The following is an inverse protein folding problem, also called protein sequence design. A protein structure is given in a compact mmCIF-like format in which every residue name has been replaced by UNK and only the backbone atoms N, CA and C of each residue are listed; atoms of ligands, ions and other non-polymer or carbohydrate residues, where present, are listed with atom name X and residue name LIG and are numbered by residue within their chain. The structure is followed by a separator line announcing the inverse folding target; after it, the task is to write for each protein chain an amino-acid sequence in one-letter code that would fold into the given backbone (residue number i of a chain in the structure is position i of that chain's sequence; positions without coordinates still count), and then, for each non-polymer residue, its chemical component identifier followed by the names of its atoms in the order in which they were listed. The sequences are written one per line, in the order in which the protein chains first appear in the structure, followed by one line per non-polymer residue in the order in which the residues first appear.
data_IF_221612622410
#
_entry.id   IF_221612622410
#
_cell.length_a   1.000
_cell.length_b   1.000
_cell.length_c   1.000
_cell.angle_alpha   90.00
_cell.angle_beta   90.00
_cell.angle_gamma   90.00
#
_symmetry.space_group_name_H-M   'P 1'
#
loop_
_entity.id
_entity.type
_entity.pdbx_description
1 polymer ?
#
# COMPACT_ATOMS: atom_id res chain seq x y z
N UNK A 1 -4.39 -0.13 -46.91
CA UNK A 1 -4.98 -1.14 -46.14
C UNK A 1 -5.92 -0.37 -45.12
N UNK A 2 -7.42 -0.59 -45.74
CA UNK A 2 -8.44 0.11 -44.90
C UNK A 2 -8.74 -0.62 -43.60
N UNK A 3 -7.96 -1.81 -43.26
CA UNK A 3 -8.51 -2.59 -42.21
C UNK A 3 -7.24 -2.94 -41.14
N UNK A 4 -6.68 -1.97 -40.93
CA UNK A 4 -5.39 -2.03 -39.85
C UNK A 4 -6.39 -2.04 -38.72
N UNK A 5 -6.39 -2.87 -37.77
CA UNK A 5 -6.98 -2.84 -36.35
C UNK A 5 -5.91 -2.18 -35.60
N UNK A 6 -7.13 -0.95 -35.12
CA UNK A 6 -6.28 0.32 -34.09
C UNK A 6 -5.79 -0.60 -33.26
N UNK A 7 -4.37 -0.67 -33.05
CA UNK A 7 -4.31 -1.73 -31.48
C UNK A 7 -4.67 -1.02 -30.81
N UNK A 8 -4.91 -2.06 -29.73
CA UNK A 8 -5.41 -1.84 -28.49
C UNK A 8 -4.56 -1.27 -27.28
N UNK A 9 -4.68 -0.34 -26.79
CA UNK A 9 -4.51 0.52 -25.97
C UNK A 9 -4.56 0.12 -24.08
N UNK A 10 -3.46 -0.92 -24.03
CA UNK A 10 -3.66 -1.17 -22.53
C UNK A 10 -3.39 -0.06 -21.62
N UNK A 11 -4.07 0.17 -20.53
CA UNK A 11 -3.42 0.97 -19.47
C UNK A 11 -3.17 0.29 -17.88
N UNK A 12 -2.71 0.18 -17.34
CA UNK A 12 -1.91 -0.52 -15.87
C UNK A 12 -1.85 0.88 -15.13
N UNK A 13 -2.41 0.13 -13.68
CA UNK A 13 -2.03 1.40 -12.40
C UNK A 13 -1.39 0.56 -11.98
N UNK A 14 0.24 0.82 -11.81
CA UNK A 14 1.21 0.13 -11.40
C UNK A 14 1.79 0.71 -9.92
N UNK A 15 0.80 1.82 -9.33
CA UNK A 15 0.91 1.81 -7.88
C UNK A 15 0.10 0.78 -6.91
N UNK A 16 -0.72 0.30 -7.65
CA UNK A 16 -1.81 -0.65 -7.13
C UNK A 16 -0.49 -1.74 -6.70
N UNK A 17 0.02 -2.36 -7.67
CA UNK A 17 0.94 -3.65 -7.10
C UNK A 17 1.99 -3.34 -6.46
N UNK A 18 2.62 -1.84 -6.77
CA UNK A 18 3.97 -1.59 -5.74
C UNK A 18 3.35 -1.00 -4.61
N UNK A 19 2.17 -0.69 -3.99
CA UNK A 19 1.49 -0.91 -2.53
C UNK A 19 1.65 -2.19 -1.92
N UNK A 20 1.34 -3.29 -2.62
CA UNK A 20 1.08 -4.73 -2.42
C UNK A 20 2.52 -5.09 -2.39
N UNK A 21 3.60 -5.04 -3.26
CA UNK A 21 5.22 -5.40 -3.09
C UNK A 21 5.50 -4.52 -2.11
N UNK A 22 5.37 -3.65 -1.51
CA UNK A 22 6.14 -2.42 -0.94
C UNK A 22 5.54 -3.31 0.58
N UNK A 23 4.45 -3.27 1.02
CA UNK A 23 4.10 -4.47 2.18
C UNK A 23 4.67 -5.93 2.17
N UNK A 24 4.75 -6.26 0.87
CA UNK A 24 5.27 -7.99 1.37
C UNK A 24 6.90 -7.96 1.68
N UNK A 25 7.62 -7.37 1.02
CA UNK A 25 8.99 -6.64 0.82
C UNK A 25 9.57 -6.80 2.66
N UNK A 26 8.61 -5.79 2.92
CA UNK A 26 8.66 -5.30 3.90
C UNK A 26 8.51 -6.22 5.30
N UNK A 27 7.23 -6.89 5.60
CA UNK A 27 6.92 -8.11 5.94
C UNK A 27 8.46 -9.18 6.06
N UNK A 28 8.63 -9.40 5.02
CA UNK A 28 9.84 -10.48 4.39
C UNK A 28 11.07 -10.41 4.84
N UNK A 29 11.44 -8.98 5.03
CA UNK A 29 12.62 -8.04 5.51
C UNK A 29 12.82 -9.00 7.03
N UNK A 30 11.48 -8.69 7.85
CA UNK A 30 11.34 -9.01 8.80
C UNK A 30 11.25 -10.48 9.67
N UNK A 31 11.55 -11.47 8.68
CA UNK A 31 10.92 -13.13 8.57
C UNK A 31 9.94 -12.84 9.48
N UNK A 32 8.77 -12.15 9.20
CA UNK A 32 6.97 -11.80 9.36
C UNK A 32 7.01 -12.50 7.98
N UNK A 33 5.78 -13.82 8.12
CA UNK A 33 4.55 -14.34 7.31
C UNK A 33 3.80 -13.53 7.18
N UNK A 34 3.00 -13.11 6.13
CA UNK A 34 1.71 -12.78 6.42
C UNK A 34 0.98 -14.19 6.40
N UNK A 35 -0.17 -14.26 7.32
CA UNK A 35 -1.03 -15.40 7.25
C UNK A 35 -2.25 -15.21 6.43
N UNK A 36 -2.47 -16.00 5.83
CA UNK A 36 -3.38 -15.99 4.84
C UNK A 36 -4.75 -16.22 5.13
N UNK A 37 -4.65 -15.70 6.79
CA UNK A 37 -6.20 -16.06 7.33
C UNK A 37 -6.98 -14.79 6.87
N UNK A 38 -7.67 -14.05 6.17
CA UNK A 38 -8.39 -12.82 6.12
C UNK A 38 -8.71 -12.65 7.22
N UNK A 39 -7.86 -12.31 8.43
CA UNK A 39 -8.66 -11.68 9.66
C UNK A 39 -7.51 -10.15 9.99
N UNK A 40 -6.90 -9.84 8.89
CA UNK A 40 -6.14 -8.28 8.77
C UNK A 40 -6.43 -7.32 8.31
N UNK A 41 -6.59 -6.63 9.36
CA UNK A 41 -7.25 -4.67 9.07
C UNK A 41 -6.10 -3.96 8.61
N UNK A 42 -6.71 -2.98 7.17
CA UNK A 42 -5.79 -2.05 6.39
C UNK A 42 -6.94 -0.90 7.22
N UNK A 43 -5.73 0.07 6.99
CA UNK A 43 -6.64 1.42 7.43
C UNK A 43 -6.14 2.72 6.37
N UNK A 44 -6.66 3.14 5.62
CA UNK A 44 -6.19 4.42 4.52
C UNK A 44 -6.71 5.29 4.88
N UNK A 45 -5.47 6.56 5.17
CA UNK A 45 -5.84 7.88 5.59
C UNK A 45 -6.12 8.58 4.42
N UNK A 46 -7.21 8.77 4.40
CA UNK A 46 -7.81 9.76 2.88
C UNK A 46 -8.40 8.72 1.94
N UNK A 47 -9.16 9.88 1.04
CA UNK A 47 -9.71 8.97 0.02
C UNK A 47 -9.63 10.01 -1.49
N UNK A 48 -7.96 10.46 -1.30
CA UNK A 48 -8.34 10.76 -2.66
C UNK A 48 -7.27 9.43 -4.35
N UNK A 49 -7.02 10.02 -5.14
CA UNK A 49 -6.61 8.93 -6.02
C UNK A 49 -5.91 7.68 -5.71
N UNK A 50 -5.05 7.80 -5.10
CA UNK A 50 -3.43 7.29 -4.25
C UNK A 50 -4.39 6.49 -3.26
N UNK A 51 -5.32 6.83 -2.39
CA UNK A 51 -6.02 6.22 -1.44
C UNK A 51 -7.03 5.04 -2.22
N UNK A 52 -7.30 5.85 -3.59
CA UNK A 52 -8.32 4.44 -4.45
C UNK A 52 -7.24 3.20 -5.03
N UNK A 53 -5.86 3.39 -4.73
CA UNK A 53 -4.85 2.38 -5.48
C UNK A 53 -4.61 1.85 -4.20
N UNK A 54 -4.68 2.46 -3.05
CA UNK A 54 -4.23 1.27 -1.74
C UNK A 54 -5.45 0.57 -1.40
N UNK A 55 -6.73 1.50 -1.95
CA UNK A 55 -8.05 0.44 -1.73
C UNK A 55 -8.21 -0.88 -2.47
N UNK A 56 -7.31 -0.62 -3.63
CA UNK A 56 -7.43 -1.82 -4.88
C UNK A 56 -6.44 -2.46 -4.21
N UNK A 57 -4.92 -2.36 -3.96
CA UNK A 57 -4.06 -3.08 -3.37
C UNK A 57 -4.55 -3.83 -2.51
N UNK A 58 -5.43 -3.23 -1.00
CA UNK A 58 -5.66 -3.83 -0.06
C UNK A 58 -6.62 -5.33 -0.34
N UNK A 59 -7.35 -4.80 -1.07
CA UNK A 59 -8.76 -5.89 -1.66
C UNK A 59 -7.79 -6.81 -2.34
N UNK A 60 -6.82 -6.95 -3.04
CA UNK A 60 -6.22 -7.74 -3.91
C UNK A 60 -5.02 -9.10 -2.65
N UNK A 61 -4.99 -8.70 -1.46
CA UNK A 61 -4.16 -9.22 -0.57
C UNK A 61 -5.14 -9.85 0.42
N UNK A 62 -4.66 -11.54 0.05
CA UNK A 62 -5.75 -11.86 0.94
C UNK A 62 -5.11 -12.52 2.36
N UNK A 63 -4.57 -11.22 2.63
CA UNK A 63 -4.32 -11.42 4.13
C UNK A 63 -5.29 -10.59 5.15
N UNK A 64 -6.04 -9.46 4.30
CA UNK A 64 -6.99 -8.34 4.18
C UNK A 64 -8.30 -8.65 4.02
N UNK A 65 -8.89 -8.49 4.98
CA UNK A 65 -10.02 -9.03 5.67
C UNK A 65 -11.30 -7.77 5.78
N UNK A 66 -10.33 -6.89 6.27
CA UNK A 66 -11.47 -5.54 6.54
C UNK A 66 -10.66 -4.22 6.00
N UNK A 67 -11.17 -3.33 5.90
CA UNK A 67 -10.59 -1.84 5.32
C UNK A 67 -11.08 -0.78 6.03
N UNK A 68 -10.97 0.36 6.10
CA UNK A 68 -11.30 1.16 6.84
C UNK A 68 -10.80 2.61 6.40
N UNK A 69 -11.30 3.46 5.63
CA UNK A 69 -11.19 4.53 5.04
C UNK A 69 -11.17 5.71 5.63
N UNK A 70 -10.13 6.59 6.61
CA UNK A 70 -10.60 7.57 7.64
C UNK A 70 -10.36 8.68 6.09
N UNK A 71 -11.37 9.51 6.14
CA UNK A 71 -11.78 10.77 5.28
C UNK A 71 -12.15 12.14 5.57
N UNK A 72 -11.86 12.93 5.38
CA UNK A 72 -12.03 14.58 5.92
C UNK A 72 -13.93 14.29 5.16
N UNK A 73 -13.84 14.08 4.52
CA UNK A 73 -15.47 14.09 3.56
C UNK A 73 -16.09 12.53 3.85
N UNK A 74 -16.15 11.68 4.28
CA UNK A 74 -16.59 10.12 3.72
C UNK A 74 -17.60 10.24 2.37
N UNK A 75 -18.10 9.66 1.83
CA UNK A 75 -18.85 9.52 0.87
C UNK A 75 -18.43 10.33 -0.31
N UNK A 76 -17.34 11.46 -0.56
CA UNK A 76 -17.22 12.39 -1.41
C UNK A 76 -16.32 11.44 -2.38
N UNK A 77 -15.61 10.68 -2.28
CA UNK A 77 -15.61 9.82 -3.25
C UNK A 77 -15.78 8.84 -3.96
N UNK A 78 -16.71 8.96 -4.51
CA UNK A 78 -18.24 7.90 -4.95
C UNK A 78 -17.07 6.55 -5.64
N UNK A 79 -15.85 6.42 -6.01
CA UNK A 79 -15.29 6.15 -6.66
C UNK A 79 -14.60 4.65 -5.67
N UNK A 80 -14.65 4.63 -4.62
CA UNK A 80 -13.75 3.85 -3.70
C UNK A 80 -15.18 2.49 -3.47
N UNK A 81 -16.29 2.84 -3.26
CA UNK A 81 -16.99 1.89 -3.27
C UNK A 81 -17.30 0.81 -3.94
N UNK A 82 -17.24 1.37 -6.04
CA UNK A 82 -17.45 0.38 -6.78
C UNK A 82 -15.86 -0.35 -6.70
N UNK A 83 -14.77 0.46 -6.43
CA UNK A 83 -13.54 -0.73 -6.25
C UNK A 83 -13.73 -1.58 -5.55
N UNK A 84 -13.70 -1.52 -4.15
CA UNK A 84 -14.05 -2.68 -3.12
C UNK A 84 -14.97 -3.81 -3.39
N UNK A 85 -16.46 -2.93 -4.58
CA UNK A 85 -17.37 -4.58 -5.02
C UNK A 85 -17.03 -5.06 -5.50
N UNK A 86 -15.90 -4.62 -7.07
CA UNK A 86 -15.58 -5.03 -7.59
C UNK A 86 -14.64 -7.00 -7.37
N UNK A 87 -13.95 -6.69 -6.24
CA UNK A 87 -12.90 -7.57 -5.35
C UNK A 87 -13.64 -8.15 -4.34
N UNK A 88 -13.82 -9.59 -5.09
CA UNK A 88 -14.77 -10.64 -4.67
C UNK A 88 -14.46 -11.58 -3.35
N UNK A 89 -13.22 -11.05 -3.34
CA UNK A 89 -12.30 -11.82 -2.02
C UNK A 89 -12.24 -10.94 -0.41
N UNK A 90 -12.84 -9.57 -1.13
CA UNK A 90 -13.25 -8.91 0.06
C UNK A 90 -14.59 -9.46 0.92
N UNK A 91 -14.63 -10.42 1.92
CA UNK A 91 -15.95 -10.66 2.07
C UNK A 91 -16.52 -10.00 3.50
N UNK A 92 -15.46 -8.87 3.63
CA UNK A 92 -15.92 -7.73 4.63
C UNK A 92 -16.31 -6.36 4.22
N UNK A 93 -17.32 -5.58 4.29
CA UNK A 93 -17.65 -4.44 3.49
C UNK A 93 -16.40 -2.96 4.24
N UNK A 94 -15.96 -2.52 2.72
CA UNK A 94 -14.75 -1.52 3.40
C UNK A 94 -15.63 -0.48 4.43
N UNK A 95 -15.60 0.42 4.84
CA UNK A 95 -15.90 1.41 6.42
C UNK A 95 -15.19 2.30 5.91
N UNK A 96 -15.96 3.53 5.74
CA UNK A 96 -15.37 5.01 6.03
C UNK A 96 -15.78 6.02 7.43
N UNK A 97 -14.43 6.19 7.66
CA UNK A 97 -14.95 7.12 8.79
C UNK A 97 -14.45 8.12 9.12
N UNK A 98 -14.76 9.66 9.70
CA UNK A 98 -14.51 10.64 9.21
C UNK A 98 -12.67 11.08 9.95
N UNK A 99 -12.45 11.36 9.29
CA UNK A 99 -10.82 11.93 9.90
C UNK A 99 -10.68 13.66 10.38
N UNK A 100 -10.56 13.27 11.44
CA UNK A 100 -11.06 14.86 12.29
C UNK A 100 -11.51 13.75 13.61
N UNK A 101 -11.89 12.81 13.95
CA UNK A 101 -11.87 11.99 14.91
C UNK A 101 -10.64 11.09 15.38
N UNK A 102 -9.63 11.51 15.71
CA UNK A 102 -8.58 11.24 16.00
C UNK A 102 -8.97 9.94 16.99
N UNK A 103 -9.31 9.95 18.22
CA UNK A 103 -9.43 8.70 18.83
C UNK A 103 -10.12 7.49 17.61
N UNK A 104 -10.79 7.64 17.21
CA UNK A 104 -11.78 7.00 16.26
C UNK A 104 -10.66 5.54 15.24
N UNK A 105 -9.67 6.82 14.40
CA UNK A 105 -8.73 6.42 13.57
C UNK A 105 -7.58 5.86 14.70
N UNK A 106 -7.31 6.08 15.62
CA UNK A 106 -6.52 5.58 16.43
C UNK A 106 -6.59 4.13 16.88
N UNK A 107 -7.72 3.90 17.11
CA UNK A 107 -8.54 2.65 17.53
C UNK A 107 -8.35 1.60 16.45
N UNK A 108 -8.87 2.18 15.36
CA UNK A 108 -8.71 1.52 13.86
C UNK A 108 -7.18 1.33 13.64
N UNK A 109 -6.32 2.16 13.69
CA UNK A 109 -4.61 2.11 13.37
C UNK A 109 -4.22 1.26 14.52
N UNK A 110 -4.45 0.81 15.81
CA UNK A 110 -3.71 -0.23 16.66
C UNK A 110 -4.49 -1.94 16.06
N UNK A 111 -4.90 -1.63 15.65
CA UNK A 111 -5.65 -3.76 15.08
C UNK A 111 -5.25 -3.63 13.83
N UNK A 112 -4.84 -2.65 13.31
CA UNK A 112 -4.22 -2.64 11.83
C UNK A 112 -3.30 -3.08 11.61
N UNK A 113 -3.60 -4.33 10.57
CA UNK A 113 -2.01 -5.18 9.64
C UNK A 113 -1.56 -4.29 9.32
N UNK A 114 -2.10 -3.32 8.50
CA UNK A 114 -1.55 -2.14 7.31
C UNK A 114 -2.38 -1.05 7.64
N UNK A 115 -1.16 0.06 7.62
CA UNK A 115 -1.73 1.43 7.79
C UNK A 115 -0.91 2.32 6.37
N UNK A 116 -1.84 3.01 5.65
CA UNK A 116 -1.47 3.48 4.37
C UNK A 116 -1.73 5.40 4.48
N UNK A 117 -0.70 5.99 4.62
CA UNK A 117 -0.54 7.56 4.64
C UNK A 117 -0.63 7.74 3.33
N UNK A 118 -1.66 8.67 2.64
CA UNK A 118 -1.33 8.78 0.80
C UNK A 118 -1.73 10.38 0.76
N UNK A 119 -1.99 11.27 2.40
CA UNK A 119 -2.39 12.68 2.40
C UNK A 119 -0.77 13.34 2.34
N UNK A 120 -1.30 14.74 1.97
CA UNK A 120 0.07 15.63 1.67
C UNK A 120 0.73 15.78 3.17
N UNK A 121 2.28 15.79 2.55
CA UNK A 121 2.88 16.61 4.02
C UNK A 121 2.63 17.68 4.98
N UNK A 122 2.48 16.72 6.57
CA UNK A 122 1.49 17.60 7.59
C UNK A 122 0.36 17.91 7.80
N UNK A 123 -0.58 17.42 7.22
CA UNK A 123 -1.87 16.63 7.11
C UNK A 123 -2.15 15.63 7.76
N UNK A 124 -1.33 14.92 8.53
CA UNK A 124 -1.28 13.82 9.28
C UNK A 124 -0.61 14.35 10.58
N UNK A 125 -0.05 15.31 10.93
CA UNK A 125 0.30 16.03 12.16
C UNK A 125 -0.38 15.99 13.25
N UNK A 126 -1.60 15.93 13.01
CA UNK A 126 -2.43 16.05 14.01
C UNK A 126 -2.76 14.53 14.37
N UNK A 127 -2.68 13.44 13.83
CA UNK A 127 -2.64 12.13 14.19
C UNK A 127 -1.80 11.60 14.64
N UNK A 128 -0.28 12.66 14.07
CA UNK A 128 0.97 12.00 14.83
C UNK A 128 0.96 12.52 16.37
N UNK A 129 0.15 14.03 16.89
CA UNK A 129 0.34 14.32 18.24
C UNK A 129 -0.49 13.51 19.17
N UNK A 130 -1.94 12.78 18.55
CA UNK A 130 -2.45 12.25 19.01
C UNK A 130 -1.98 10.52 19.51
N UNK A 131 -1.37 10.24 18.55
CA UNK A 131 -0.39 9.02 18.44
C UNK A 131 0.37 9.22 19.82
N UNK A 132 1.10 10.35 20.02
CA UNK A 132 2.08 10.45 20.89
C UNK A 132 1.85 10.69 22.62
N UNK A 133 0.57 11.32 22.40
CA UNK A 133 -0.70 11.47 23.58
C UNK A 133 -1.34 9.94 23.77
N UNK A 134 -1.44 8.81 23.27
CA UNK A 134 -2.24 7.85 23.21
C UNK A 134 -1.82 6.75 23.95
N UNK A 135 -0.89 7.12 25.14
CA UNK A 135 -0.35 5.97 26.21
C UNK A 135 0.55 5.21 25.63
N UNK A 136 0.91 4.06 26.41
CA UNK A 136 2.22 3.04 26.31
C UNK A 136 1.74 1.96 25.36
N UNK A 137 -0.06 1.30 24.64
CA UNK A 137 -0.11 0.45 24.83
C UNK A 137 0.55 0.69 23.02
N UNK A 138 1.28 -0.77 22.40
CA UNK A 138 2.30 -0.97 21.16
C UNK A 138 0.76 -0.80 20.00
N UNK A 139 1.22 -0.03 18.88
CA UNK A 139 1.16 -0.60 17.70
C UNK A 139 1.60 -1.79 17.01
N UNK A 140 1.32 -2.81 16.35
CA UNK A 140 2.22 -3.66 15.93
C UNK A 140 2.14 -4.03 13.86
N UNK A 141 1.42 -3.05 13.86
CA UNK A 141 1.05 -2.36 12.34
C UNK A 141 2.89 -2.49 11.42
N UNK A 142 2.04 -2.11 9.91
CA UNK A 142 3.40 -1.66 9.26
C UNK A 142 2.49 -0.48 8.62
N UNK A 143 3.01 0.72 8.93
CA UNK A 143 2.98 2.47 8.26
C UNK A 143 3.84 2.43 6.73
N UNK A 144 2.76 2.56 5.74
CA UNK A 144 3.54 3.10 4.28
C UNK A 144 3.24 4.51 4.80
N UNK A 145 4.01 5.19 4.51
CA UNK A 145 3.64 6.67 4.44
C UNK A 145 3.90 7.10 3.21
N UNK A 146 3.55 7.80 2.25
CA UNK A 146 3.87 8.31 0.88
C UNK A 146 4.74 9.48 0.60
N UNK A 147 5.11 10.32 1.92
CA UNK A 147 6.02 11.66 1.74
C UNK A 147 7.09 11.32 1.47
N UNK A 148 7.89 12.19 0.53
CA UNK A 148 9.43 11.76 0.60
C UNK A 148 10.44 12.64 1.02
N UNK A 149 9.28 14.43 1.88
CA UNK A 149 10.42 14.86 2.42
C UNK A 149 9.20 15.82 3.08
N UNK A 150 9.55 15.88 4.56
CA UNK A 150 10.58 15.32 5.60
C UNK A 150 10.71 13.77 5.73
N UNK A 151 11.92 12.98 5.67
CA UNK A 151 12.00 11.75 6.13
C UNK A 151 12.52 11.58 6.86
N UNK A 152 12.42 10.64 8.00
CA UNK A 152 10.93 10.43 8.47
C UNK A 152 9.76 11.54 8.52
N UNK A 153 8.89 11.40 8.63
CA UNK A 153 7.43 11.98 8.50
C UNK A 153 6.96 11.94 10.20
N UNK A 154 6.59 12.92 10.93
CA UNK A 154 6.39 12.87 12.05
C UNK A 154 5.41 12.30 12.84
N UNK A 155 4.59 11.29 11.54
CA UNK A 155 3.95 10.36 11.81
C UNK A 155 4.66 8.64 11.80
N UNK A 156 5.44 8.92 10.98
CA UNK A 156 6.37 7.74 11.17
C UNK A 156 7.33 7.39 12.39
N UNK A 157 7.84 8.90 12.65
CA UNK A 157 8.06 9.00 14.21
C UNK A 157 7.50 8.42 15.09
N UNK A 158 6.33 9.22 15.20
CA UNK A 158 5.20 8.49 16.13
C UNK A 158 4.82 7.21 16.45
N UNK A 159 5.11 6.45 14.87
CA UNK A 159 4.28 5.31 15.11
C UNK A 159 5.24 4.40 15.20
N UNK A 160 6.68 4.84 14.95
CA UNK A 160 8.12 4.16 15.54
C UNK A 160 8.20 3.82 17.45
N UNK A 161 7.79 5.03 17.81
CA UNK A 161 7.71 5.49 18.99
C UNK A 161 6.74 4.67 20.17
N UNK A 162 5.68 3.99 18.79
CA UNK A 162 4.71 2.83 20.03
C UNK A 162 5.18 1.61 19.31
N UNK A 163 6.41 1.13 18.95
CA UNK A 163 6.86 -0.08 18.57
C UNK A 163 6.23 -0.60 17.42
N UNK A 164 4.88 0.04 16.27
CA UNK A 164 5.09 -0.21 15.15
C UNK A 164 6.30 -0.49 14.34
N UNK A 165 6.05 -0.15 12.55
CA UNK A 165 7.03 -0.75 11.72
C UNK A 165 6.42 0.71 10.62
N UNK A 166 7.48 1.32 10.49
CA UNK A 166 7.13 2.27 9.37
C UNK A 166 8.15 2.62 8.29
N UNK A 167 7.96 2.26 6.89
CA UNK A 167 8.30 2.13 5.73
C UNK A 167 8.22 3.53 4.79
N UNK A 168 8.68 4.03 3.74
CA UNK A 168 8.43 5.75 3.33
C UNK A 168 7.89 5.21 1.77
N UNK A 169 7.34 6.55 1.61
CA UNK A 169 7.07 6.41 -0.18
C UNK A 169 7.99 5.43 -0.90
N UNK A 170 9.23 5.82 -0.76
CA UNK A 170 10.52 5.24 -1.44
C UNK A 170 10.25 4.22 -1.76
N UNK A 171 9.59 2.85 -0.47
CA UNK A 171 9.98 1.77 -0.89
C UNK A 171 8.27 1.73 -1.98
N UNK A 172 7.38 2.06 -2.55
CA UNK A 172 6.20 2.07 -3.03
C UNK A 172 6.43 2.76 -4.77
N UNK A 173 7.90 4.08 -4.62
CA UNK A 173 8.14 4.40 -5.99
C UNK A 173 8.76 3.20 -6.36
N UNK A 174 9.94 2.78 -5.91
CA UNK A 174 11.02 1.49 -6.09
C UNK A 174 9.68 0.24 -7.20
N UNK A 175 8.83 -0.41 -5.84
CA UNK A 175 7.99 -1.35 -6.85
C UNK A 175 7.14 -0.76 -7.30
N UNK A 176 6.53 0.11 -7.34
CA UNK A 176 5.78 0.35 -8.94
C UNK A 176 6.97 1.04 -10.32
N UNK A 177 8.05 1.80 -9.84
CA UNK A 177 9.18 1.80 -10.92
C UNK A 177 9.40 0.13 -11.41
N UNK A 178 10.00 -0.88 -10.68
CA UNK A 178 10.02 -1.94 -10.89
C UNK A 178 8.90 -2.66 -11.86
N UNK A 179 7.45 -2.76 -11.46
CA UNK A 179 6.65 -3.17 -12.26
C UNK A 179 6.30 -2.37 -13.61
N UNK A 180 6.64 -1.35 -13.39
CA UNK A 180 6.81 -0.22 -14.94
C UNK A 180 7.70 -1.06 -16.06
N UNK A 181 9.14 -1.17 -15.19
CA UNK A 181 10.22 -2.03 -16.47
C UNK A 181 9.84 -2.99 -16.56
N UNK A 182 9.30 -3.95 -15.56
CA UNK A 182 8.85 -5.39 -15.87
C UNK A 182 7.88 -5.03 -17.65
N UNK A 183 6.80 -4.38 -16.79
CA UNK A 183 5.89 -3.98 -17.99
C UNK A 183 6.19 -3.99 -19.38
N UNK A 184 7.12 -2.82 -19.71
CA UNK A 184 7.75 -2.11 -20.74
C UNK A 184 8.46 -3.48 -21.48
N UNK A 185 9.24 -4.18 -20.99
CA UNK A 185 10.07 -5.09 -21.23
C UNK A 185 9.52 -6.13 -21.66
N UNK A 186 7.97 -6.42 -21.39
CA UNK A 186 7.64 -7.85 -22.06
C UNK A 186 7.86 -8.78 -20.75
N UNK A 187 8.52 -8.81 -20.05
CA UNK A 187 8.59 -9.81 -18.92
C UNK A 187 7.78 -9.92 -18.03
N UNK A 188 6.53 -8.84 -17.67
CA UNK A 188 5.60 -9.13 -17.35
C UNK A 188 4.37 -9.40 -18.27
N UNK A 189 3.58 -10.43 -18.13
CA UNK A 189 2.74 -10.80 -19.18
C UNK A 189 1.22 -10.59 -18.59
N UNK A 190 0.21 -10.25 -19.16
CA UNK A 190 -0.85 -9.53 -17.81
C UNK A 190 -2.12 -10.81 -18.14
N UNK A 191 -1.72 -12.25 -18.61
CA UNK A 191 -2.26 -13.19 -17.37
C UNK A 191 -1.67 -14.03 -16.46
N UNK A 192 -2.28 -13.29 -15.36
CA UNK A 192 -1.65 -14.18 -14.45
C UNK A 192 -1.83 -15.67 -14.55
N UNK A 193 -0.82 -15.96 -14.42
CA UNK A 193 -0.89 -17.58 -14.75
C UNK A 193 -1.35 -18.23 -14.00
N UNK A 194 -2.59 -19.15 -14.11
CA UNK A 194 -3.29 -19.60 -13.08
C UNK A 194 -2.96 -20.41 -12.43
N UNK A 195 -1.35 -21.06 -11.99
CA UNK A 195 -0.21 -20.97 -11.35
C UNK A 195 0.49 -20.20 -10.35
N UNK A 196 0.01 -18.99 -10.01
CA UNK A 196 1.18 -18.48 -8.92
C UNK A 196 2.40 -18.88 -8.62
N UNK A 197 2.16 -20.33 -7.79
CA UNK A 197 3.50 -20.80 -7.43
C UNK A 197 4.13 -21.42 -8.15
N UNK A 198 4.17 -21.62 -9.82
CA UNK A 198 5.36 -22.13 -10.79
C UNK A 198 6.10 -20.88 -10.88
N UNK A 199 5.19 -19.42 -10.95
CA UNK A 199 6.35 -18.32 -11.37
C UNK A 199 7.66 -18.09 -9.99
N UNK A 200 7.06 -18.42 -8.62
CA UNK A 200 8.12 -18.48 -7.65
C UNK A 200 9.29 -19.12 -7.71
N UNK A 201 9.77 -19.94 -8.63
CA UNK A 201 10.94 -20.80 -8.95
C UNK A 201 11.46 -20.26 -9.90
N UNK A 202 11.03 -19.38 -11.01
CA UNK A 202 12.05 -19.59 -12.05
C UNK A 202 12.42 -17.68 -12.45
N UNK A 203 11.68 -16.96 -11.73
CA UNK A 203 12.28 -15.29 -11.75
C UNK A 203 13.23 -15.03 -10.67
N UNK A 204 13.28 -15.52 -9.68
CA UNK A 204 13.89 -14.97 -8.36
C UNK A 204 15.56 -14.43 -8.20
N UNK A 205 16.34 -14.63 -9.26
CA UNK A 205 17.42 -13.97 -9.35
C UNK A 205 17.71 -12.82 -10.57
N UNK A 206 17.01 -12.32 -11.75
CA UNK A 206 17.20 -11.71 -11.91
C UNK A 206 16.44 -10.21 -11.84
N UNK A 207 15.15 -11.10 -11.27
CA UNK A 207 14.49 -9.88 -10.82
C UNK A 207 14.77 -9.36 -9.22
N UNK A 208 15.57 -9.99 -8.91
CA UNK A 208 15.91 -9.58 -7.20
C UNK A 208 17.36 -8.97 -7.57
N UNK A 209 17.97 -9.22 -8.99
CA UNK A 209 19.19 -8.52 -9.27
C UNK A 209 18.51 -6.81 -9.55
N UNK A 210 17.95 -7.19 -10.33
CA UNK A 210 16.90 -5.34 -10.71
C UNK A 210 16.40 -4.55 -9.81
N UNK A 211 16.15 -5.44 -8.85
CA UNK A 211 15.38 -4.71 -7.91
C UNK A 211 16.48 -4.10 -6.69
N UNK A 212 17.57 -4.63 -6.35
CA UNK A 212 18.93 -4.28 -5.56
C UNK A 212 19.59 -3.41 -6.69
N UNK A 213 20.14 -3.35 -7.60
CA UNK A 213 20.17 -2.36 -8.40
C UNK A 213 19.50 -0.65 -8.48
N UNK A 214 18.23 -0.84 -8.76
CA UNK A 214 17.12 0.50 -8.90
C UNK A 214 17.24 0.90 -7.11
N UNK A 215 16.83 -0.48 -6.39
CA UNK A 215 17.34 0.50 -5.10
C UNK A 215 18.27 0.83 -4.38
N UNK A 216 19.50 0.78 -5.14
CA UNK A 216 20.78 1.12 -4.67
C UNK A 216 20.59 2.96 -4.99
N UNK A 217 20.17 3.07 -6.69
CA UNK A 217 20.03 3.89 -7.56
C UNK A 217 19.27 4.55 -6.94
N UNK A 218 18.15 4.71 -6.26
CA UNK A 218 17.43 5.37 -5.01
C UNK A 218 17.40 5.65 -4.00
N UNK A 219 18.40 5.33 -3.54
CA UNK A 219 19.30 5.63 -2.03
C UNK A 219 20.12 6.44 -2.67
N UNK A 220 21.30 6.50 -3.57
CA UNK A 220 21.92 7.38 -4.02
C UNK A 220 21.50 8.70 -4.64
N UNK A 221 20.25 8.70 -5.21
CA UNK A 221 19.12 9.83 -5.57
C UNK A 221 18.37 10.55 -4.04
N UNK A 222 19.10 9.91 -3.41
CA UNK A 222 18.01 10.70 -2.26
C UNK A 222 18.39 11.10 -1.14
N UNK A 223 19.83 11.24 -1.12
CA UNK A 223 20.92 11.41 -0.07
C UNK A 223 21.42 12.63 -0.85
#
# INVERSE_FOLDING_TARGET
DKNAAIPAIRLYNTDVKGIELAFEHSYRARGMRMDSGQDGEAVIIGNGNTATSALAACCMMPEIGHIVVAARHPGKNTGLKPVAEKFVNVHNPYNEIEFGDDQALLEEARNATFVFNPIPVHAADNVADALADAGTEPFSGLLLDVIYVPRPTKLMEAWRAHGGHAIGGEEMLLYQALVQVLLMTGIWDDDPPSDAAQRQQDTTTEDDQLELEMRKALEEAMD
#
